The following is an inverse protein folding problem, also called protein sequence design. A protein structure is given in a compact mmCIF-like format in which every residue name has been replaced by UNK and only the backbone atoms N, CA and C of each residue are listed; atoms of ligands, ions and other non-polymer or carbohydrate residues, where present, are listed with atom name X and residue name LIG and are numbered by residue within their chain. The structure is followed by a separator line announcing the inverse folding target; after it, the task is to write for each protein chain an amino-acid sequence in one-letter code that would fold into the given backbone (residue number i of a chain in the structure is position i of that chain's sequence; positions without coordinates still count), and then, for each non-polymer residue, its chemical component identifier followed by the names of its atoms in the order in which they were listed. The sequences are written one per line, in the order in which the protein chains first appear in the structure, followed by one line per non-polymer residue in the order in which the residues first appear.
data_IF_618248717082
#
_entry.id   IF_618248717082
#
_cell.length_a   1.000
_cell.length_b   1.000
_cell.length_c   1.000
_cell.angle_alpha   90.00
_cell.angle_beta   90.00
_cell.angle_gamma   90.00
#
_symmetry.space_group_name_H-M   'P 1'
#
loop_
_entity.id
_entity.type
_entity.pdbx_description
1 polymer ?
#
# COMPACT_ATOMS: atom_id res chain seq x y z
N UNK A 1 5.57 -33.12 -54.18
CA UNK A 1 5.93 -32.68 -52.79
C UNK A 1 4.60 -31.96 -52.45
N UNK A 2 3.45 -32.64 -52.17
CA UNK A 2 2.00 -32.01 -51.75
C UNK A 2 2.36 -31.67 -50.56
N UNK A 3 1.86 -31.15 -49.78
CA UNK A 3 0.52 -30.29 -49.30
C UNK A 3 0.81 -28.65 -49.11
N UNK A 4 0.33 -28.11 -49.88
CA UNK A 4 -0.87 -26.31 -49.23
C UNK A 4 -1.24 -27.03 -47.82
N UNK A 5 -1.45 -26.32 -46.97
CA UNK A 5 -2.62 -26.20 -45.83
C UNK A 5 -2.79 -24.76 -45.23
N UNK A 6 -3.47 -23.91 -45.96
CA UNK A 6 -3.81 -22.80 -45.61
C UNK A 6 -5.07 -23.56 -44.49
N UNK A 7 -5.20 -22.01 -43.53
CA UNK A 7 -6.35 -21.77 -42.44
C UNK A 7 -7.25 -23.12 -41.91
N UNK A 8 -7.73 -23.07 -40.66
CA UNK A 8 -8.58 -22.25 -39.53
C UNK A 8 -8.64 -22.05 -38.55
N UNK A 9 -8.62 -20.44 -38.15
CA UNK A 9 -9.39 -20.41 -36.67
C UNK A 9 -10.84 -21.02 -36.73
N UNK A 10 -10.82 -21.75 -35.46
CA UNK A 10 -12.64 -21.68 -34.92
C UNK A 10 -12.32 -21.86 -33.39
N UNK A 11 -12.66 -20.92 -32.62
CA UNK A 11 -12.45 -20.52 -31.22
C UNK A 11 -13.40 -22.08 -30.90
N UNK A 12 -13.19 -22.77 -29.44
CA UNK A 12 -14.00 -23.22 -28.65
C UNK A 12 -13.91 -22.55 -27.45
N UNK A 13 -15.13 -22.21 -26.96
CA UNK A 13 -15.09 -21.52 -25.82
C UNK A 13 -16.35 -22.76 -25.03
N UNK A 14 -15.91 -23.45 -23.96
CA UNK A 14 -16.26 -24.16 -23.39
C UNK A 14 -16.22 -23.83 -22.13
N UNK A 15 -17.10 -23.02 -21.40
CA UNK A 15 -17.56 -23.80 -20.04
C UNK A 15 -16.63 -23.28 -18.60
N UNK A 16 -16.68 -21.99 -18.39
CA UNK A 16 -16.75 -21.11 -17.23
C UNK A 16 -16.36 -22.49 -15.95
N UNK A 17 -15.12 -22.71 -15.10
CA UNK A 17 -15.35 -22.98 -13.80
C UNK A 17 -14.33 -21.94 -13.40
N UNK A 18 -14.55 -21.21 -12.49
CA UNK A 18 -13.90 -20.25 -12.18
C UNK A 18 -12.36 -20.39 -11.29
N UNK A 19 -11.32 -20.43 -11.93
CA UNK A 19 -9.84 -20.44 -12.01
C UNK A 19 -9.56 -19.35 -11.18
N UNK A 20 -10.31 -18.54 -10.27
CA UNK A 20 -9.92 -17.40 -9.71
C UNK A 20 -8.60 -17.79 -8.47
N UNK A 21 -7.85 -18.51 -9.34
CA UNK A 21 -6.55 -18.44 -8.59
C UNK A 21 -5.77 -17.68 -9.07
N UNK A 22 -5.96 -16.51 -8.82
CA UNK A 22 -4.59 -15.77 -8.70
C UNK A 22 -4.19 -15.81 -7.74
N UNK A 23 -3.13 -17.12 -7.20
CA UNK A 23 -1.92 -16.98 -6.96
C UNK A 23 -0.98 -15.86 -7.01
N UNK A 24 -1.80 -14.86 -6.50
CA UNK A 24 -0.31 -13.97 -6.89
C UNK A 24 0.51 -14.13 -5.41
N UNK A 25 0.92 -14.93 -5.73
CA UNK A 25 2.24 -14.73 -4.39
C UNK A 25 2.01 -13.95 -3.37
N UNK A 26 1.87 -14.03 -2.17
CA UNK A 26 0.96 -13.46 -1.08
C UNK A 26 2.70 -12.95 -0.59
N UNK A 27 3.09 -12.17 -1.08
CA UNK A 27 4.90 -11.53 -0.93
C UNK A 27 4.43 -9.92 0.14
N UNK A 28 3.27 -9.42 -0.32
CA UNK A 28 3.05 -8.31 0.30
C UNK A 28 1.63 -8.26 0.78
N UNK A 29 2.04 -8.13 2.49
CA UNK A 29 0.56 -7.98 3.14
C UNK A 29 0.05 -5.68 3.00
N UNK A 30 -0.67 -6.01 3.24
CA UNK A 30 -1.87 -4.34 3.62
C UNK A 30 -2.01 -4.45 4.76
N UNK A 31 -1.55 -2.68 5.02
CA UNK A 31 -2.55 -2.68 6.64
C UNK A 31 -2.95 -1.34 6.55
N UNK A 32 -4.04 -0.84 6.31
CA UNK A 32 -4.89 0.40 6.24
C UNK A 32 -5.26 0.77 7.91
N UNK A 33 -5.07 2.01 8.19
CA UNK A 33 -5.24 2.54 9.71
C UNK A 33 -6.25 3.67 9.62
N UNK A 34 -7.22 4.30 10.36
CA UNK A 34 -7.97 5.41 10.74
C UNK A 34 -7.47 6.26 11.49
N UNK A 35 -6.85 7.48 11.03
CA UNK A 35 -5.84 7.91 12.27
C UNK A 35 -6.70 9.84 12.18
N UNK A 36 -7.68 9.53 13.62
CA UNK A 36 -8.41 11.04 13.86
C UNK A 36 -7.90 11.98 14.61
N UNK A 37 -6.28 11.96 14.66
CA UNK A 37 -5.72 12.69 15.56
C UNK A 37 -5.17 13.71 14.33
N UNK A 38 -4.65 14.74 15.07
CA UNK A 38 -3.58 15.73 14.08
C UNK A 38 -2.39 15.17 14.01
N UNK A 39 -1.36 14.77 13.49
CA UNK A 39 0.28 14.91 13.78
C UNK A 39 0.44 16.23 13.04
N UNK A 40 1.83 16.49 13.84
CA UNK A 40 2.93 16.94 13.44
C UNK A 40 3.78 16.60 12.32
N UNK A 41 3.80 17.09 11.29
CA UNK A 41 4.38 16.72 9.74
C UNK A 41 5.91 16.55 10.27
N UNK A 42 6.76 16.67 11.63
CA UNK A 42 7.60 16.31 12.23
C UNK A 42 7.60 15.19 12.48
N UNK A 43 6.52 14.97 12.80
CA UNK A 43 6.86 13.33 13.74
C UNK A 43 5.96 12.22 13.03
N UNK A 44 5.16 13.00 12.01
CA UNK A 44 4.83 12.14 10.52
C UNK A 44 6.47 11.96 10.05
N UNK A 45 7.16 12.48 9.79
CA UNK A 45 8.14 12.59 8.79
C UNK A 45 9.61 11.48 10.04
N UNK A 46 9.21 11.73 10.91
CA UNK A 46 10.25 10.64 12.25
C UNK A 46 9.53 9.21 12.01
N UNK A 47 8.57 8.86 11.96
CA UNK A 47 8.12 7.35 11.95
C UNK A 47 7.87 6.77 10.88
N UNK A 48 7.92 7.77 9.67
CA UNK A 48 7.89 7.07 7.93
C UNK A 48 9.62 7.01 7.78
N UNK A 49 10.87 7.41 8.56
CA UNK A 49 11.87 6.79 8.62
C UNK A 49 12.15 5.52 9.26
N UNK A 50 11.58 5.73 10.68
CA UNK A 50 11.88 4.55 11.06
C UNK A 50 11.24 3.05 10.36
N UNK A 51 10.07 3.50 9.81
CA UNK A 51 9.63 2.64 9.36
C UNK A 51 10.17 1.96 7.93
N UNK A 52 10.97 3.43 7.40
CA UNK A 52 11.92 3.26 6.03
C UNK A 52 13.36 2.35 6.22
N UNK A 53 13.95 2.56 7.77
CA UNK A 53 15.30 1.92 8.12
C UNK A 53 14.91 1.00 8.89
N UNK A 54 13.48 1.03 9.51
CA UNK A 54 13.47 0.18 10.61
C UNK A 54 12.76 -1.20 10.25
N UNK A 55 13.21 -2.25 10.14
CA UNK A 55 12.76 -4.08 10.31
C UNK A 55 11.66 -4.57 11.63
N UNK A 56 11.27 -3.28 12.37
CA UNK A 56 11.02 -3.26 13.17
C UNK A 56 9.13 -3.73 13.14
N UNK A 57 8.51 -3.35 11.87
CA UNK A 57 7.29 -3.48 11.77
C UNK A 57 7.08 -4.55 10.56
N UNK A 58 7.68 -5.46 10.51
CA UNK A 58 7.77 -5.62 8.59
C UNK A 58 8.88 -5.28 7.65
N UNK A 59 8.99 -5.94 6.59
CA UNK A 59 9.84 -5.68 5.28
C UNK A 59 8.76 -4.30 4.96
N UNK A 60 8.39 -3.10 5.53
CA UNK A 60 7.91 -2.57 4.75
C UNK A 60 8.18 -1.92 3.34
N UNK A 61 7.55 -2.21 2.31
CA UNK A 61 7.81 -1.82 0.75
C UNK A 61 7.34 0.33 0.47
N UNK A 62 6.30 -0.24 1.43
CA UNK A 62 5.78 1.40 0.86
C UNK A 62 4.70 1.91 1.79
N UNK A 63 4.78 3.19 2.36
CA UNK A 63 3.71 3.63 3.52
C UNK A 63 3.46 4.68 2.92
N UNK A 64 1.63 4.89 2.60
CA UNK A 64 1.12 6.21 1.63
C UNK A 64 0.02 6.42 3.11
N UNK A 65 0.03 7.35 3.02
CA UNK A 65 -1.53 8.05 3.75
C UNK A 65 -1.93 9.44 3.61
N UNK A 66 -2.98 9.72 4.40
CA UNK A 66 -3.05 11.25 4.82
C UNK A 66 -3.32 11.53 5.69
N UNK A 67 -2.78 12.16 6.64
CA UNK A 67 -3.19 12.95 8.04
C UNK A 67 -3.04 14.34 7.91
N UNK A 68 -3.75 14.83 9.02
CA UNK A 68 -4.78 16.16 9.17
C UNK A 68 -2.96 16.92 10.08
N UNK A 69 -2.13 18.00 9.51
CA UNK A 69 -1.53 18.36 10.31
C UNK A 69 -2.14 19.51 11.46
N UNK A 70 -1.08 19.82 12.42
CA UNK A 70 -1.24 20.48 13.55
C UNK A 70 -1.56 22.18 12.91
N UNK A 71 -1.30 22.78 12.03
CA UNK A 71 -1.17 23.56 11.12
C UNK A 71 -2.69 23.67 10.57
N UNK A 72 -3.84 22.68 10.62
CA UNK A 72 -4.59 22.77 10.06
C UNK A 72 -4.99 22.11 8.56
N UNK A 73 -3.66 21.95 7.94
CA UNK A 73 -3.43 21.51 6.83
C UNK A 73 -3.60 20.45 6.36
N UNK A 74 -3.79 19.58 5.73
CA UNK A 74 -4.06 17.88 5.22
C UNK A 74 -2.78 17.72 4.11
N UNK A 75 -2.04 16.83 4.54
CA UNK A 75 -0.86 16.39 3.92
C UNK A 75 -1.29 15.01 3.46
N UNK A 76 -1.00 14.35 2.56
CA UNK A 76 -0.79 12.99 2.21
C UNK A 76 1.11 12.52 1.79
N UNK A 77 1.48 11.52 2.72
CA UNK A 77 2.52 11.30 2.34
C UNK A 77 2.38 9.71 1.97
N UNK A 78 3.61 9.89 1.02
CA UNK A 78 4.00 8.63 0.22
C UNK A 78 5.46 7.62 0.74
N UNK A 79 5.51 7.42 1.64
CA UNK A 79 7.08 7.03 1.91
C UNK A 79 7.63 5.34 0.60
N UNK A 80 8.29 5.80 0.16
CA UNK A 80 9.12 4.33 -0.10
C UNK A 80 10.54 4.06 0.85
N UNK A 81 11.35 2.82 1.07
CA UNK A 81 12.56 2.44 1.40
C UNK A 81 13.22 3.53 0.21
N UNK A 82 13.99 3.99 0.74
CA UNK A 82 14.96 5.24 -0.02
C UNK A 82 14.18 6.46 -0.12
N UNK A 83 13.07 6.45 -0.06
CA UNK A 83 12.57 8.29 -0.32
C UNK A 83 11.39 8.54 0.01
N UNK A 84 11.34 9.57 1.08
CA UNK A 84 9.98 9.75 1.86
C UNK A 84 9.10 11.49 0.90
N UNK A 85 8.35 10.84 0.29
CA UNK A 85 7.16 12.27 -0.22
C UNK A 85 6.17 12.71 0.60
N UNK A 86 6.16 14.06 1.05
CA UNK A 86 5.01 14.76 1.78
C UNK A 86 4.61 15.62 0.84
N UNK A 87 3.17 15.65 0.79
CA UNK A 87 2.80 16.77 -0.19
C UNK A 87 1.46 17.16 0.65
N UNK A 88 0.88 18.33 0.34
CA UNK A 88 0.07 18.65 0.92
C UNK A 88 -1.42 17.96 -0.16
N UNK A 89 -2.26 18.09 0.18
CA UNK A 89 -3.78 17.47 0.04
C UNK A 89 -4.72 18.13 0.61
N UNK A 90 -5.80 17.72 -0.33
CA UNK A 90 -7.02 18.31 0.34
C UNK A 90 -7.96 17.76 1.72
N UNK A 91 -8.38 18.81 2.45
CA UNK A 91 -9.29 18.65 3.69
C UNK A 91 -10.11 17.50 3.76
N UNK A 92 -9.59 16.52 4.21
CA UNK A 92 -10.71 15.49 4.53
C UNK A 92 -11.37 15.26 5.62
N UNK A 93 -12.00 14.35 6.13
CA UNK A 93 -12.50 14.04 7.00
C UNK A 93 -11.62 13.34 8.26
N UNK A 94 -11.08 12.32 7.70
CA UNK A 94 -10.60 11.09 8.57
C UNK A 94 -8.84 10.74 8.07
N UNK A 95 -7.93 10.85 8.57
CA UNK A 95 -7.03 10.50 8.35
C UNK A 95 -6.65 9.18 7.67
N UNK A 96 -6.15 8.66 6.91
CA UNK A 96 -6.08 7.30 6.76
C UNK A 96 -4.08 7.01 6.14
N UNK A 97 -3.64 5.63 7.07
CA UNK A 97 -2.53 5.40 7.14
C UNK A 97 -2.58 4.14 6.20
N UNK A 98 -2.22 3.73 5.39
CA UNK A 98 -1.98 2.46 4.34
C UNK A 98 -0.29 2.28 4.26
N UNK A 99 -0.01 1.08 5.00
CA UNK A 99 0.99 0.34 4.65
C UNK A 99 1.56 -0.95 3.77
N UNK A 100 2.06 -1.45 3.30
CA UNK A 100 2.46 -2.05 2.24
C UNK A 100 4.06 -2.74 2.39
N UNK A 101 4.30 -4.35 2.62
CA UNK A 101 5.23 -4.84 3.28
C UNK A 101 4.64 -6.19 3.40
N UNK A 102 5.83 -7.17 3.86
CA UNK A 102 6.15 -8.30 3.79
C UNK A 102 5.96 -8.70 5.39
N UNK A 103 5.53 -9.95 6.06
CA UNK A 103 5.82 -9.90 7.38
C UNK A 103 5.28 -8.97 8.45
N UNK A 104 4.49 -7.94 8.20
CA UNK A 104 4.02 -6.67 8.77
C UNK A 104 3.49 -6.89 10.29
N UNK A 105 3.67 -5.89 11.23
CA UNK A 105 3.71 -6.19 12.16
C UNK A 105 2.33 -5.32 12.67
N UNK A 106 0.99 -5.96 12.25
CA UNK A 106 -0.23 -4.68 12.23
C UNK A 106 -0.38 -4.87 13.78
N UNK A 107 -0.07 -5.25 15.00
CA UNK A 107 -0.63 -4.41 16.52
C UNK A 107 0.58 -3.61 16.52
N UNK A 108 1.96 -3.28 16.54
CA UNK A 108 2.63 -2.49 16.57
C UNK A 108 2.39 -1.41 15.61
N UNK A 109 2.47 -1.24 14.33
CA UNK A 109 1.09 -0.32 13.43
C UNK A 109 0.60 0.39 13.82
N UNK A 110 -0.34 -0.47 14.37
CA UNK A 110 -1.91 -0.26 14.83
C UNK A 110 -1.24 1.33 15.95
N UNK A 111 -0.20 0.46 16.78
CA UNK A 111 -0.41 1.16 18.32
C UNK A 111 0.61 2.77 17.84
N UNK A 112 1.35 2.59 16.72
CA UNK A 112 1.79 3.95 16.55
C UNK A 112 0.62 5.03 15.96
N UNK A 113 -0.34 4.91 15.96
CA UNK A 113 -1.67 5.93 15.21
C UNK A 113 -2.90 5.81 16.42
N UNK A 114 -2.46 5.07 17.21
CA UNK A 114 -3.76 4.41 17.93
C UNK A 114 -3.91 4.82 19.67
N UNK A 115 -2.81 5.42 20.58
CA UNK A 115 -2.05 6.20 20.80
C UNK A 115 -2.65 7.42 21.35
#
# INVERSE_FOLDING_TARGET
DEEEHEHHHHHHHEGCACGHDHDADEIFDSIGLEVFKKVDRSHLAEILEEMAEGCTYGGIVRAKGMLACTDGTWVNFDMVPEQVEIREADPENIGKFVVIGTELQKDKIKALFND
#
